data_IF_224906042457
#
_entry.id   IF_224906042457
#
_cell.length_a   1.000
_cell.length_b   1.000
_cell.length_c   1.000
_cell.angle_alpha   90.00
_cell.angle_beta   90.00
_cell.angle_gamma   90.00
#
_symmetry.space_group_name_H-M   'P 1'
#
loop_
_entity.id
_entity.type
_entity.pdbx_description
1 polymer ?
#
# COMPACT_ATOMS: atom_id res chain seq x y z
N UNK A 1 38.37 4.89 -38.65
CA UNK A 1 38.76 5.59 -37.71
C UNK A 1 38.77 7.01 -37.74
N UNK A 2 38.56 7.49 -38.75
CA UNK A 2 38.32 9.08 -38.62
C UNK A 2 37.08 9.87 -38.27
N UNK A 3 36.19 9.56 -38.00
CA UNK A 3 34.99 9.99 -37.92
C UNK A 3 35.24 9.96 -36.36
N UNK A 4 35.72 9.25 -35.25
CA UNK A 4 35.79 9.25 -34.16
C UNK A 4 37.07 10.58 -33.54
N UNK A 5 38.02 10.66 -34.38
CA UNK A 5 38.99 11.59 -34.09
C UNK A 5 38.13 12.88 -34.38
N UNK A 6 37.07 13.39 -35.53
CA UNK A 6 36.32 14.45 -35.66
C UNK A 6 35.56 14.77 -34.49
N UNK A 7 35.04 13.88 -33.92
CA UNK A 7 33.80 14.15 -33.04
C UNK A 7 34.97 14.60 -31.73
N UNK A 8 36.25 13.92 -31.27
CA UNK A 8 36.78 14.23 -30.21
C UNK A 8 37.30 15.98 -30.51
N UNK A 9 37.80 16.21 -31.68
CA UNK A 9 38.47 17.57 -32.18
C UNK A 9 37.36 18.26 -32.22
N UNK A 10 35.62 18.40 -32.35
CA UNK A 10 34.75 18.92 -32.03
C UNK A 10 34.15 19.35 -30.64
N UNK A 11 34.34 18.18 -29.66
CA UNK A 11 34.20 18.47 -28.08
C UNK A 11 35.12 18.78 -27.61
N UNK A 12 36.27 18.99 -27.99
CA UNK A 12 37.20 19.35 -27.35
C UNK A 12 37.27 20.94 -27.68
N UNK A 13 36.87 21.29 -29.09
CA UNK A 13 36.49 22.52 -29.52
C UNK A 13 35.44 23.19 -28.42
N UNK A 14 34.18 22.53 -28.27
CA UNK A 14 33.32 23.12 -27.26
C UNK A 14 32.88 22.53 -25.92
N UNK A 15 34.01 22.21 -25.91
CA UNK A 15 34.54 22.31 -24.21
C UNK A 15 33.48 22.30 -22.65
N UNK A 16 33.98 23.55 -23.23
CA UNK A 16 33.19 24.79 -22.34
C UNK A 16 31.55 25.02 -22.64
N UNK A 17 30.85 24.67 -23.65
CA UNK A 17 29.58 24.47 -23.72
C UNK A 17 29.37 22.71 -23.42
N UNK A 18 30.08 21.88 -23.45
CA UNK A 18 29.95 20.54 -22.71
C UNK A 18 29.94 20.60 -21.24
N UNK A 19 30.45 21.16 -20.92
CA UNK A 19 31.18 21.53 -19.20
C UNK A 19 29.80 22.21 -18.61
N UNK A 20 29.04 23.21 -19.86
CA UNK A 20 27.95 23.76 -18.98
C UNK A 20 27.06 23.27 -18.74
N UNK A 21 26.67 22.13 -19.76
CA UNK A 21 25.25 21.09 -20.04
C UNK A 21 25.69 20.22 -18.99
N UNK A 22 26.96 19.70 -18.35
CA UNK A 22 26.99 18.97 -17.78
C UNK A 22 26.79 19.31 -16.25
N UNK A 23 27.42 20.55 -16.06
CA UNK A 23 26.80 20.90 -14.63
C UNK A 23 25.25 21.59 -14.41
N UNK A 24 24.61 21.81 -15.50
CA UNK A 24 23.01 22.08 -15.49
C UNK A 24 22.77 20.86 -14.89
N UNK A 25 22.76 19.21 -15.82
CA UNK A 25 22.41 18.19 -15.97
C UNK A 25 22.95 17.63 -14.11
N UNK A 26 23.94 18.16 -14.09
CA UNK A 26 23.91 17.38 -12.45
C UNK A 26 23.81 18.42 -11.20
N UNK A 27 23.54 19.95 -11.59
CA UNK A 27 22.52 20.72 -10.69
C UNK A 27 20.84 19.91 -10.41
N UNK A 28 20.61 19.93 -11.76
CA UNK A 28 19.53 19.61 -11.74
C UNK A 28 18.95 18.25 -10.95
N UNK A 29 19.99 17.36 -11.20
CA UNK A 29 20.05 16.03 -10.62
C UNK A 29 20.32 16.27 -9.44
N UNK A 30 20.98 16.82 -8.49
CA UNK A 30 21.11 17.03 -7.22
C UNK A 30 20.29 17.79 -6.49
N UNK A 31 19.78 18.85 -7.31
CA UNK A 31 17.96 19.77 -6.86
C UNK A 31 17.19 18.50 -7.06
N UNK A 32 16.67 17.87 -7.78
CA UNK A 32 16.02 16.66 -7.61
C UNK A 32 15.99 15.55 -6.65
N UNK A 33 16.93 15.02 -6.45
CA UNK A 33 17.59 14.22 -5.31
C UNK A 33 16.97 14.90 -4.41
N UNK A 34 17.28 15.85 -4.06
CA UNK A 34 17.76 16.69 -2.60
C UNK A 34 16.47 17.43 -2.12
N UNK A 35 15.22 17.64 -2.93
CA UNK A 35 14.13 17.79 -3.16
C UNK A 35 13.40 16.94 -2.31
N UNK A 36 13.71 15.75 -2.37
CA UNK A 36 13.30 14.47 -1.96
C UNK A 36 13.43 14.15 -0.84
N UNK A 37 14.09 15.19 -0.10
CA UNK A 37 14.26 14.80 1.72
C UNK A 37 13.04 14.71 2.67
N UNK A 38 11.63 14.78 1.67
CA UNK A 38 10.71 14.59 2.73
C UNK A 38 9.98 12.81 2.13
N UNK A 39 10.55 12.17 1.17
CA UNK A 39 10.58 10.62 0.52
C UNK A 39 11.70 10.41 1.31
N UNK A 40 12.12 9.83 2.37
CA UNK A 40 12.71 8.80 2.83
C UNK A 40 12.87 7.37 2.02
N UNK A 41 14.08 7.39 1.29
CA UNK A 41 14.49 6.28 0.40
C UNK A 41 13.48 6.03 -0.47
N UNK A 42 13.93 5.29 -1.99
CA UNK A 42 13.02 4.67 -2.46
C UNK A 42 12.20 3.17 -2.28
N UNK A 43 11.96 3.09 -1.05
CA UNK A 43 11.31 2.08 -0.67
C UNK A 43 9.75 2.12 -0.63
N UNK A 44 9.09 1.66 -0.93
CA UNK A 44 7.97 1.48 -1.10
C UNK A 44 7.49 2.06 0.70
N UNK A 45 7.33 3.22 1.12
CA UNK A 45 7.02 3.39 2.47
C UNK A 45 5.28 3.28 2.58
N UNK A 46 4.69 2.20 2.53
CA UNK A 46 2.84 2.33 2.48
C UNK A 46 2.76 3.11 3.84
N UNK A 47 1.88 4.25 3.76
CA UNK A 47 1.50 5.38 4.02
C UNK A 47 0.28 3.92 5.23
N UNK A 48 0.35 4.81 6.53
CA UNK A 48 -0.51 4.44 7.11
C UNK A 48 -1.84 5.24 6.90
N UNK A 49 -3.03 4.33 6.19
CA UNK A 49 -4.32 4.46 5.79
C UNK A 49 -5.25 4.60 6.81
N UNK A 50 -6.10 5.33 7.17
CA UNK A 50 -7.37 5.12 8.08
C UNK A 50 -8.05 3.92 7.62
N UNK A 51 -8.15 2.72 8.21
CA UNK A 51 -9.01 1.37 7.68
C UNK A 51 -10.74 1.56 8.46
N UNK A 52 -11.63 1.34 8.10
CA UNK A 52 -12.96 1.20 8.74
C UNK A 52 -13.68 0.01 8.50
N UNK A 53 -13.58 -0.75 9.73
CA UNK A 53 -13.80 -2.09 10.28
C UNK A 53 -14.98 -2.30 10.58
N UNK A 54 -16.02 -2.68 9.74
CA UNK A 54 -17.43 -3.32 10.60
C UNK A 54 -17.22 -4.74 10.65
N UNK A 55 -17.64 -4.93 11.55
CA UNK A 55 -17.52 -6.36 12.54
C UNK A 55 -18.43 -6.93 12.63
N UNK A 56 -19.07 -8.41 12.03
CA UNK A 56 -20.47 -8.84 12.50
C UNK A 56 -19.83 -10.05 13.49
N UNK A 57 -18.88 -10.44 12.88
CA UNK A 57 -18.33 -11.82 13.47
C UNK A 57 -17.78 -11.67 15.19
N UNK A 58 -16.89 -10.64 15.58
CA UNK A 58 -16.69 -10.68 16.91
C UNK A 58 -15.89 -11.39 17.24
N UNK A 59 -15.26 -12.35 16.69
CA UNK A 59 -14.24 -13.80 17.05
C UNK A 59 -12.75 -13.37 17.12
N UNK A 60 -12.50 -14.29 17.31
CA UNK A 60 -10.55 -14.17 17.67
C UNK A 60 -10.13 -14.14 16.35
N UNK A 61 -10.84 -14.68 15.04
CA UNK A 61 -10.15 -14.43 14.02
C UNK A 61 -10.18 -12.97 13.16
N UNK A 62 -11.33 -12.42 13.53
CA UNK A 62 -11.92 -10.90 13.05
C UNK A 62 -10.94 -9.95 13.72
N UNK A 63 -10.74 -10.14 15.39
CA UNK A 63 -10.20 -9.40 16.15
C UNK A 63 -8.83 -9.83 16.06
N UNK A 64 -8.05 -11.04 15.34
CA UNK A 64 -6.69 -11.14 15.50
C UNK A 64 -6.54 -10.15 13.42
N UNK A 65 -7.29 -10.14 12.87
CA UNK A 65 -7.21 -9.37 11.69
C UNK A 65 -7.28 -7.74 11.52
N UNK A 66 -7.89 -7.30 12.98
CA UNK A 66 -7.90 -5.89 13.52
C UNK A 66 -6.47 -5.81 13.57
N UNK A 67 -6.23 -6.92 14.34
CA UNK A 67 -4.61 -6.68 15.65
C UNK A 67 -3.68 -6.19 14.18
N UNK A 68 -3.76 -7.85 13.18
CA UNK A 68 -2.64 -7.24 12.92
C UNK A 68 -2.88 -6.08 11.39
N UNK A 69 -3.70 -5.84 10.84
CA UNK A 69 -4.44 -4.28 10.08
C UNK A 69 -3.64 -2.86 10.74
N UNK A 70 -3.47 -3.64 12.25
CA UNK A 70 -3.47 -1.91 13.32
C UNK A 70 -1.77 -1.41 13.37
N UNK A 71 -1.02 -2.42 12.95
CA UNK A 71 0.74 -2.88 12.78
C UNK A 71 0.38 -1.69 11.72
N UNK A 72 -0.05 -1.55 11.09
CA UNK A 72 0.44 -0.75 9.60
C UNK A 72 -0.49 0.47 9.09
N UNK A 73 -2.15 0.25 9.71
CA UNK A 73 -2.97 1.62 9.41
C UNK A 73 -3.65 1.72 10.74
N UNK A 74 -4.09 3.17 10.58
CA UNK A 74 -5.48 3.31 11.46
C UNK A 74 -6.80 2.50 11.62
N UNK A 75 -6.93 2.08 12.73
CA UNK A 75 -8.21 0.95 12.35
C UNK A 75 -9.42 1.57 13.30
N UNK A 76 -10.66 2.12 12.79
CA UNK A 76 -11.43 2.65 13.27
C UNK A 76 -12.47 1.43 13.02
N UNK A 77 -13.40 1.43 14.24
CA UNK A 77 -14.64 0.67 14.35
C UNK A 77 -15.81 1.41 13.43
N UNK A 78 -16.73 0.95 13.07
CA UNK A 78 -17.83 1.45 12.58
C UNK A 78 -19.43 0.81 12.68
N UNK A 79 -20.61 1.45 12.67
CA UNK A 79 -21.20 0.48 12.57
C UNK A 79 -21.47 0.44 11.32
N UNK A 80 -22.60 -0.41 10.80
CA UNK A 80 -23.13 -1.42 9.99
C UNK A 80 -24.36 -0.29 9.75
N UNK A 81 -24.08 0.79 8.52
CA UNK A 81 -24.96 1.51 8.39
C UNK A 81 -24.45 2.57 6.98
N UNK A 82 -24.74 1.80 6.25
CA UNK A 82 -24.49 2.14 4.42
C UNK A 82 -24.34 4.25 3.89
N UNK A 83 -25.32 4.48 4.99
CA UNK A 83 -24.70 5.92 4.89
C UNK A 83 -23.52 6.32 5.24
N UNK A 84 -23.48 6.21 6.77
CA UNK A 84 -22.07 6.55 7.11
C UNK A 84 -20.72 6.23 6.88
N UNK A 85 -20.99 4.73 6.37
CA UNK A 85 -19.99 4.12 5.88
C UNK A 85 -19.78 4.72 4.46
N UNK A 86 -20.51 5.23 3.56
CA UNK A 86 -20.52 6.52 2.33
C UNK A 86 -20.18 7.23 2.59
N UNK A 87 -20.54 8.30 3.78
CA UNK A 87 -20.21 9.64 4.06
C UNK A 87 -18.86 9.72 4.86
N UNK A 88 -18.62 8.44 5.27
CA UNK A 88 -17.03 8.26 6.22
C UNK A 88 -16.00 8.17 4.96
N UNK A 89 -16.32 7.25 3.74
CA UNK A 89 -15.32 7.36 2.30
C UNK A 89 -15.12 8.92 1.76
N UNK A 90 -16.59 9.12 1.16
CA UNK A 90 -16.77 10.51 0.85
C UNK A 90 -16.09 11.63 0.95
N UNK A 91 -16.04 11.71 2.66
CA UNK A 91 -15.16 12.95 3.42
C UNK A 91 -13.81 12.31 3.84
N UNK A 92 -13.26 11.65 3.17
CA UNK A 92 -12.26 10.73 2.76
C UNK A 92 -11.79 10.82 5.12
N UNK A 93 -12.97 10.44 5.59
CA UNK A 93 -12.53 10.63 7.21
C UNK A 93 -11.50 8.78 7.39
N UNK A 94 -12.55 7.74 6.40
CA UNK A 94 -11.68 6.64 6.13
C UNK A 94 -11.28 6.15 4.16
N UNK A 95 -9.98 5.76 4.01
CA UNK A 95 -9.55 5.45 2.32
C UNK A 95 -10.30 3.90 1.83
N UNK A 96 -10.34 3.49 3.21
CA UNK A 96 -10.94 1.67 2.85
C UNK A 96 -11.60 1.70 4.06
N UNK A 97 -12.47 0.58 3.69
CA UNK A 97 -13.43 -0.18 4.96
C UNK A 97 -13.64 -1.47 4.14
N UNK A 98 -13.38 -2.48 5.30
CA UNK A 98 -13.63 -3.75 4.99
C UNK A 98 -14.81 -4.39 5.88
N UNK A 99 -15.46 -5.25 5.77
CA UNK A 99 -16.79 -5.74 6.17
C UNK A 99 -16.49 -7.34 6.72
N UNK A 100 -16.35 -7.73 7.69
CA UNK A 100 -15.91 -9.01 8.31
C UNK A 100 -17.90 -9.68 8.75
N UNK A 101 -17.74 -10.67 7.83
CA UNK A 101 -19.25 -11.72 7.96
C UNK A 101 -19.18 -11.88 9.19
N UNK A 102 -20.38 -13.07 9.66
CA UNK A 102 -20.77 -13.16 11.19
C UNK A 102 -20.40 -15.00 11.02
N UNK A 103 -19.81 -15.34 10.07
CA UNK A 103 -19.44 -16.39 9.46
C UNK A 103 -18.10 -16.42 9.00
N UNK A 104 -17.42 -15.54 9.40
CA UNK A 104 -15.85 -15.19 9.08
C UNK A 104 -14.85 -16.10 8.67
N UNK A 105 -14.87 -17.64 9.39
CA UNK A 105 -14.02 -18.29 9.83
C UNK A 105 -14.33 -19.02 8.52
N UNK A 106 -15.99 -19.93 8.67
CA UNK A 106 -16.30 -20.38 7.62
C UNK A 106 -16.30 -19.74 5.81
N UNK A 107 -16.56 -18.72 5.87
CA UNK A 107 -17.04 -18.23 4.42
C UNK A 107 -15.08 -18.35 3.66
N UNK A 108 -14.54 -17.26 4.67
CA UNK A 108 -13.02 -17.00 4.24
C UNK A 108 -11.81 -17.70 4.38
N UNK A 109 -12.12 -18.89 5.56
CA UNK A 109 -10.92 -19.36 5.34
C UNK A 109 -10.91 -21.23 4.48
N UNK A 110 -12.29 -21.57 4.61
CA UNK A 110 -12.79 -23.26 3.91
C UNK A 110 -13.06 -22.43 2.77
N UNK A 111 -14.32 -21.62 2.58
CA UNK A 111 -15.18 -21.47 1.03
C UNK A 111 -13.75 -20.50 0.37
N UNK A 112 -13.12 -20.03 0.99
CA UNK A 112 -12.03 -19.19 0.07
C UNK A 112 -12.92 -17.70 -0.60
N UNK A 113 -13.89 -17.28 0.17
CA UNK A 113 -14.57 -16.07 -0.24
C UNK A 113 -13.91 -15.12 0.08
N UNK A 114 -13.68 -14.28 -0.85
CA UNK A 114 -13.02 -13.05 -0.45
C UNK A 114 -14.35 -11.50 0.31
N UNK A 115 -13.21 -10.94 1.31
CA UNK A 115 -13.91 -10.07 2.15
C UNK A 115 -14.56 -9.03 1.42
N UNK A 116 -15.93 -8.62 1.78
CA UNK A 116 -16.04 -7.15 1.03
C UNK A 116 -15.71 -5.97 1.55
N UNK A 117 -15.30 -5.68 0.51
CA UNK A 117 -14.25 -4.32 0.87
C UNK A 117 -14.91 -2.96 0.29
N UNK A 118 -15.11 -1.72 0.46
CA UNK A 118 -15.58 -0.84 0.18
C UNK A 118 -14.11 0.04 -0.16
N UNK A 119 -13.75 1.03 -1.34
CA UNK A 119 -12.61 1.70 -1.17
C UNK A 119 -12.68 2.81 -2.43
N UNK A 120 -11.65 4.04 -2.18
CA UNK A 120 -11.94 4.81 -3.14
C UNK A 120 -11.17 3.79 -4.47
N UNK A 121 -12.28 4.61 -5.48
CA UNK A 121 -11.79 4.07 -6.75
C UNK A 121 -10.67 4.74 -7.17
N UNK A 122 -9.85 4.11 -8.19
CA UNK A 122 -8.29 4.61 -8.26
C UNK A 122 -7.10 4.67 -7.13
N UNK A 123 -7.53 4.37 -6.48
CA UNK A 123 -6.92 5.02 -4.79
C UNK A 123 -6.19 3.30 -4.63
N UNK A 124 -4.70 4.06 -5.10
CA UNK A 124 -2.83 2.53 -4.98
C UNK A 124 -3.38 2.32 -3.52
N UNK A 125 -3.54 2.80 -3.23
CA UNK A 125 -3.37 2.45 -1.15
C UNK A 125 -4.18 1.49 -0.75
N UNK A 126 -5.25 1.33 -1.58
CA UNK A 126 -6.19 0.17 -1.45
C UNK A 126 -6.14 -0.93 -1.73
N UNK A 127 -4.79 -0.92 -2.64
CA UNK A 127 -4.15 -2.54 -3.30
C UNK A 127 -3.74 -3.18 -2.19
N UNK A 128 -2.98 -2.21 -0.83
CA UNK A 128 -2.00 -2.36 -0.38
C UNK A 128 -2.57 -3.42 0.91
N UNK A 129 -4.14 -2.48 0.95
CA UNK A 129 -4.47 -3.17 2.20
C UNK A 129 -5.35 -4.34 1.94
N UNK A 130 -5.39 -4.62 0.54
CA UNK A 130 -6.16 -5.66 0.20
C UNK A 130 -5.30 -6.78 0.00
N UNK A 131 -3.48 -7.12 -0.39
CA UNK A 131 -2.64 -7.83 -0.35
C UNK A 131 -2.48 -8.34 1.36
N UNK A 132 -2.44 -7.10 2.16
CA UNK A 132 -2.45 -7.47 3.67
C UNK A 132 -3.42 -8.43 4.01
N UNK A 133 -4.75 -7.99 3.54
CA UNK A 133 -5.76 -8.82 4.46
C UNK A 133 -6.27 -10.44 3.37
N UNK A 134 -5.34 -10.37 2.52
CA UNK A 134 -5.00 -11.82 1.57
C UNK A 134 -3.89 -12.79 2.30
N UNK A 135 -3.15 -12.10 2.79
CA UNK A 135 -1.42 -12.28 3.23
C UNK A 135 -1.84 -12.76 4.68
N UNK A 136 -2.78 -12.31 5.34
CA UNK A 136 -3.53 -12.74 6.38
C UNK A 136 -4.32 -13.89 6.85
N UNK A 137 -5.36 -14.12 5.81
CA UNK A 137 -6.00 -14.88 5.24
C UNK A 137 -5.28 -16.13 5.09
N UNK A 138 -4.15 -15.80 4.08
CA UNK A 138 -3.63 -17.63 3.49
C UNK A 138 -2.87 -17.96 4.55
N UNK A 139 -2.26 -16.81 5.55
CA UNK A 139 -1.62 -17.62 6.73
C UNK A 139 -2.73 -18.61 7.56
N UNK A 140 -3.86 -17.82 7.88
CA UNK A 140 -4.78 -18.16 8.84
C UNK A 140 -5.58 -19.31 8.37
N UNK A 141 -5.67 -19.74 6.95
CA UNK A 141 -5.39 -21.40 6.06
C UNK A 141 -4.72 -22.35 6.36
N UNK A 142 -3.53 -21.71 6.03
CA UNK A 142 -2.57 -22.93 6.50
C UNK A 142 -2.27 -23.10 7.67
N UNK A 143 -2.60 -22.44 8.64
CA UNK A 143 -3.04 -22.79 9.71
C UNK A 143 -3.71 -23.46 10.06
N UNK A 144 -5.37 -23.58 9.71
CA UNK A 144 -6.18 -23.95 10.19
C UNK A 144 -6.01 -25.66 9.34
N UNK A 145 -4.89 -26.02 8.55
CA UNK A 145 -5.37 -26.80 7.24
C UNK A 145 -3.99 -27.97 7.68
N UNK A 146 -3.12 -27.12 8.68
CA UNK A 146 -2.16 -27.88 10.35
C UNK A 146 -2.84 -28.10 10.95
N UNK A 147 -3.56 -28.07 11.30
CA UNK A 147 -4.19 -28.59 12.28
C UNK A 147 -4.36 -27.94 13.74
N UNK A 148 -4.10 -26.86 13.45
CA UNK A 148 -3.81 -25.73 14.87
C UNK A 148 -5.41 -25.37 14.80
N UNK A 149 -5.95 -25.70 15.94
CA UNK A 149 -7.39 -25.94 16.53
C UNK A 149 -7.50 -24.33 17.01
N UNK A 150 -8.07 -23.50 17.31
CA UNK A 150 -8.25 -22.06 18.27
C UNK A 150 -8.68 -22.90 19.36
N UNK A 151 -7.61 -23.10 20.14
CA UNK A 151 -7.22 -23.19 21.66
C UNK A 151 -6.10 -22.40 21.66
N UNK A 152 -6.26 -21.26 21.99
CA UNK A 152 -5.40 -19.88 22.83
C UNK A 152 -5.94 -19.30 22.41
#
# INVERSE_FOLDING_TARGET
MTVFKGFLIITKRNLLMVFMYLAIFLTIGILASGSDSNTSGSGFHAQALTVGVVDHDGGVLSKGLSTYLSQYHTIRQMPDDTAKLQDALFNRNVSYIVTIPEDFKTSCLREHQALPVSKIPGSTDGYYVDQQINTYLNQARVLTDSGYSDKE
#
